data_IF_341314646791
#
_entry.id   IF_341314646791
#
_cell.length_a   1.000
_cell.length_b   1.000
_cell.length_c   1.000
_cell.angle_alpha   90.00
_cell.angle_beta   90.00
_cell.angle_gamma   90.00
#
_symmetry.space_group_name_H-M   'P 1'
#
loop_
_entity.id
_entity.type
_entity.pdbx_description
1 polymer ?
#
# COMPACT_ATOMS: atom_id res chain seq x y z
N UNK A 1 -46.97 -0.53 35.14
CA UNK A 1 -46.75 -1.63 34.53
C UNK A 1 -45.80 -1.51 33.89
N UNK A 2 -44.19 -1.13 34.31
CA UNK A 2 -43.09 -0.94 33.13
C UNK A 2 -42.40 -2.68 32.87
N UNK A 3 -42.51 -2.97 31.17
CA UNK A 3 -42.01 -3.81 30.67
C UNK A 3 -40.78 -4.06 30.62
N UNK A 4 -39.85 -4.48 31.46
CA UNK A 4 -38.72 -4.57 31.28
C UNK A 4 -37.73 -5.25 29.63
N UNK A 5 -37.04 -4.86 28.76
CA UNK A 5 -37.14 -5.46 27.34
C UNK A 5 -35.56 -6.09 27.57
N UNK A 6 -35.08 -6.90 28.25
CA UNK A 6 -34.33 -7.14 27.84
C UNK A 6 -33.66 -7.49 26.71
N UNK A 7 -32.30 -6.91 26.17
CA UNK A 7 -31.88 -6.81 24.99
C UNK A 7 -30.77 -8.17 25.12
N UNK A 8 -31.05 -8.95 24.55
CA UNK A 8 -29.62 -10.30 24.93
C UNK A 8 -28.82 -9.58 23.86
N UNK A 9 -27.43 -9.47 23.81
CA UNK A 9 -26.50 -8.95 23.03
C UNK A 9 -25.52 -10.41 22.68
N UNK A 10 -26.42 -10.67 21.56
CA UNK A 10 -25.04 -12.04 21.11
C UNK A 10 -23.94 -11.51 20.90
N UNK A 11 -22.69 -11.81 21.66
CA UNK A 11 -21.85 -11.67 21.59
C UNK A 11 -20.91 -12.91 20.36
N UNK A 12 -20.64 -12.81 18.90
CA UNK A 12 -20.41 -13.51 18.42
C UNK A 12 -18.84 -14.53 19.23
N UNK A 13 -19.44 -15.86 19.65
CA UNK A 13 -18.39 -16.82 20.48
C UNK A 13 -17.13 -16.66 18.71
N UNK A 14 -15.87 -15.67 18.73
CA UNK A 14 -14.46 -15.94 18.02
C UNK A 14 -14.17 -17.35 18.13
N UNK A 15 -14.27 -18.74 17.05
CA UNK A 15 -14.29 -19.47 17.55
C UNK A 15 -12.63 -19.85 17.52
N UNK A 16 -12.05 -20.62 18.33
CA UNK A 16 -10.81 -21.28 19.06
C UNK A 16 -9.93 -21.39 17.41
N UNK A 17 -10.49 -21.93 16.38
CA UNK A 17 -9.66 -22.21 15.14
C UNK A 17 -9.32 -21.16 14.42
N UNK A 18 -10.05 -19.94 14.53
CA UNK A 18 -9.32 -18.33 13.90
C UNK A 18 -8.13 -18.06 14.56
N UNK A 19 -8.06 -18.47 16.04
CA UNK A 19 -7.45 -18.25 16.45
C UNK A 19 -6.28 -18.38 16.47
N UNK A 20 -6.40 -20.02 16.48
CA UNK A 20 -4.84 -20.91 16.27
C UNK A 20 -4.52 -20.58 14.93
N UNK A 21 -5.35 -20.18 13.68
CA UNK A 21 -4.89 -20.00 12.71
C UNK A 21 -4.12 -18.33 12.68
N UNK A 22 -4.40 -17.53 13.58
CA UNK A 22 -3.81 -16.52 13.20
C UNK A 22 -2.26 -16.47 14.29
N UNK A 23 -2.16 -17.23 15.44
CA UNK A 23 -1.18 -17.79 16.10
C UNK A 23 -0.15 -18.20 14.91
N UNK A 24 -0.88 -19.75 14.31
CA UNK A 24 0.38 -20.13 13.38
C UNK A 24 0.86 -19.75 12.24
N UNK A 25 0.39 -18.33 11.83
CA UNK A 25 0.47 -17.71 10.40
C UNK A 25 1.55 -16.09 11.08
N UNK A 26 1.70 -15.70 12.57
CA UNK A 26 2.60 -15.24 12.83
C UNK A 26 3.56 -15.90 13.38
N UNK A 27 3.66 -16.94 14.05
CA UNK A 27 4.59 -18.18 14.16
C UNK A 27 5.81 -18.16 12.72
N UNK A 28 4.95 -18.11 11.80
CA UNK A 28 6.08 -18.47 10.60
C UNK A 28 6.27 -17.56 10.26
N UNK A 29 5.77 -16.74 10.59
CA UNK A 29 6.81 -15.04 10.02
C UNK A 29 7.98 -14.59 11.18
N UNK A 30 7.26 -15.00 12.33
CA UNK A 30 8.46 -15.10 13.43
C UNK A 30 9.69 -15.71 13.16
N UNK A 31 9.51 -17.14 12.34
CA UNK A 31 10.63 -17.66 12.29
C UNK A 31 11.63 -17.37 11.10
N UNK A 32 10.90 -16.63 10.35
CA UNK A 32 12.04 -16.09 9.57
C UNK A 32 12.60 -14.49 10.46
N UNK A 33 12.28 -13.99 11.06
CA UNK A 33 12.94 -12.65 11.71
C UNK A 33 13.38 -13.30 12.90
N UNK A 34 14.02 -14.24 13.15
CA UNK A 34 15.07 -14.97 13.90
C UNK A 34 16.42 -15.46 13.12
N UNK A 35 17.68 -14.69 14.07
CA UNK A 35 18.85 -15.48 13.35
C UNK A 35 18.76 -16.70 13.87
N UNK A 36 19.90 -17.68 12.87
CA UNK A 36 20.21 -18.90 13.26
C UNK A 36 20.65 -19.19 14.98
N UNK A 37 20.97 -18.23 15.37
CA UNK A 37 21.13 -18.05 17.18
C UNK A 37 19.94 -17.62 18.03
N UNK A 38 18.58 -17.54 17.63
CA UNK A 38 17.30 -17.05 18.19
C UNK A 38 17.41 -15.79 18.23
N UNK A 39 18.01 -15.16 18.18
CA UNK A 39 18.10 -13.19 18.33
C UNK A 39 17.00 -12.97 17.15
N UNK A 40 16.08 -11.92 17.48
CA UNK A 40 15.51 -10.71 16.14
C UNK A 40 16.58 -10.07 15.61
N UNK A 41 16.41 -10.67 13.91
CA UNK A 41 17.13 -10.00 12.60
C UNK A 41 16.10 -9.00 12.32
N UNK A 42 15.91 -7.54 13.14
CA UNK A 42 15.99 -6.26 12.85
C UNK A 42 16.38 -5.75 10.99
N UNK A 43 17.05 -6.27 10.23
CA UNK A 43 17.09 -6.17 9.25
C UNK A 43 15.95 -7.26 8.55
N UNK A 44 15.86 -8.25 7.84
CA UNK A 44 15.40 -8.98 7.73
C UNK A 44 13.64 -8.80 8.13
N UNK A 45 13.23 -8.50 9.26
CA UNK A 45 11.84 -8.11 9.63
C UNK A 45 11.77 -6.91 9.02
N UNK A 46 12.56 -5.86 9.34
CA UNK A 46 12.04 -4.41 8.38
C UNK A 46 11.97 -4.90 6.54
N UNK A 47 12.96 -5.42 6.14
CA UNK A 47 12.85 -5.89 4.57
C UNK A 47 11.50 -7.21 4.09
N UNK A 48 11.00 -7.84 5.42
CA UNK A 48 10.01 -8.09 4.92
C UNK A 48 8.76 -7.76 4.87
N UNK A 49 8.32 -6.76 5.90
CA UNK A 49 7.47 -5.49 6.01
C UNK A 49 7.09 -5.00 5.40
N UNK A 50 8.34 -4.44 4.41
CA UNK A 50 8.71 -3.41 3.54
C UNK A 50 8.41 -4.24 1.80
N UNK A 51 8.97 -5.45 2.02
CA UNK A 51 8.65 -5.88 0.45
C UNK A 51 7.02 -6.28 0.64
N UNK A 52 6.68 -6.69 1.90
CA UNK A 52 5.08 -6.66 2.04
C UNK A 52 3.92 -5.62 1.20
N UNK A 53 4.36 -4.71 2.14
CA UNK A 53 4.13 -3.29 1.79
C UNK A 53 3.85 -3.26 0.53
N UNK A 54 4.87 -3.00 -0.45
CA UNK A 54 5.41 -2.89 -1.62
C UNK A 54 4.54 -3.76 -2.58
N UNK A 55 4.73 -4.94 -2.46
CA UNK A 55 3.70 -6.05 -3.44
C UNK A 55 1.95 -5.34 -2.99
N UNK A 56 1.98 -5.57 -1.53
CA UNK A 56 0.35 -5.19 -1.91
C UNK A 56 -0.29 -3.73 -2.23
N UNK A 57 0.58 -2.58 -1.79
CA UNK A 57 0.62 -1.30 -3.34
C UNK A 57 0.47 -1.49 -4.32
N UNK A 58 1.84 -2.06 -4.56
CA UNK A 58 1.58 -1.99 -6.58
C UNK A 58 0.55 -3.21 -6.65
N UNK A 59 0.17 -4.54 -6.38
CA UNK A 59 -0.94 -4.81 -6.93
C UNK A 59 -2.16 -4.72 -6.81
N UNK A 60 -2.64 -2.92 -6.14
CA UNK A 60 -3.34 -2.27 -6.48
C UNK A 60 -3.70 -0.93 -7.61
N UNK A 61 -2.44 -0.43 -7.39
CA UNK A 61 -1.84 0.69 -8.02
C UNK A 61 -2.02 0.43 -9.62
N UNK A 62 -1.27 -1.04 -9.91
CA UNK A 62 -0.68 -1.63 -11.17
C UNK A 62 -1.87 -2.32 -11.98
N UNK A 63 -3.51 -2.26 -10.90
CA UNK A 63 -4.60 -2.84 -12.00
C UNK A 63 -5.47 -1.54 -12.99
N UNK A 64 -6.17 -2.07 -13.78
CA UNK A 64 -7.12 -1.50 -14.69
C UNK A 64 -7.62 -0.15 -13.61
N UNK A 65 -7.49 1.53 -13.94
CA UNK A 65 -8.27 1.83 -13.30
C UNK A 65 -7.55 2.69 -11.57
N UNK A 66 -6.26 1.65 -11.20
CA UNK A 66 -5.89 1.50 -9.83
C UNK A 66 -5.13 2.94 -9.16
N UNK A 67 -4.81 4.03 -10.56
CA UNK A 67 -4.28 5.75 -10.05
C UNK A 67 -5.74 5.95 -10.42
N UNK A 68 -6.45 5.77 -11.46
CA UNK A 68 -7.84 7.09 -12.18
C UNK A 68 -8.74 6.73 -11.22
N UNK A 69 -9.48 5.83 -10.12
CA UNK A 69 -10.01 5.40 -9.50
C UNK A 69 -9.79 5.75 -8.15
N UNK A 70 -8.39 6.03 -7.84
CA UNK A 70 -8.24 6.19 -6.21
C UNK A 70 -7.68 7.70 -6.16
N UNK A 71 -8.57 8.64 -5.35
CA UNK A 71 -8.54 9.88 -5.13
C UNK A 71 -7.21 10.37 -4.51
N UNK A 72 -6.77 9.41 -3.36
CA UNK A 72 -5.54 9.34 -2.81
C UNK A 72 -4.21 9.92 -3.87
N UNK A 73 -4.31 8.97 -5.20
CA UNK A 73 -2.92 9.42 -6.14
C UNK A 73 -3.37 9.17 -7.46
N UNK A 74 -4.69 9.87 -7.53
CA UNK A 74 -5.21 10.00 -9.24
C UNK A 74 -4.25 11.72 -9.67
N UNK A 75 -3.96 11.23 -10.29
CA UNK A 75 -3.54 12.51 -10.98
C UNK A 75 -4.51 13.02 -11.98
N UNK A 76 -4.24 14.41 -11.42
CA UNK A 76 -5.36 15.13 -12.35
C UNK A 76 -4.61 16.13 -13.21
N UNK A 77 -5.76 16.64 -14.20
CA UNK A 77 -5.03 17.28 -15.16
C UNK A 77 -3.71 19.02 -14.71
N UNK A 78 -2.92 18.26 -15.33
CA UNK A 78 -1.66 19.15 -14.63
C UNK A 78 -1.89 21.49 -15.22
N UNK A 79 -1.52 22.15 -14.11
CA UNK A 79 -1.73 23.32 -14.46
C UNK A 79 -1.80 23.70 -15.58
N UNK A 80 -1.21 23.69 -16.58
CA UNK A 80 -0.34 24.04 -17.52
C UNK A 80 -1.15 23.49 -19.15
N UNK A 81 -1.97 22.33 -18.75
CA UNK A 81 -3.34 22.13 -19.78
C UNK A 81 -4.55 22.72 -19.30
N UNK A 82 -4.74 23.40 -18.05
CA UNK A 82 -5.89 23.37 -17.18
C UNK A 82 -6.50 24.41 -18.35
N UNK A 83 -5.76 25.28 -19.44
CA UNK A 83 -6.39 26.12 -19.95
C UNK A 83 -7.24 25.25 -21.31
N UNK A 84 -7.05 24.28 -21.40
CA UNK A 84 -6.86 23.19 -23.10
C UNK A 84 -7.99 22.88 -22.58
N UNK A 85 -8.33 22.29 -21.07
CA UNK A 85 -9.29 21.17 -20.39
C UNK A 85 -10.64 21.99 -20.52
N UNK A 86 -10.71 23.60 -20.00
CA UNK A 86 -11.65 24.21 -19.78
C UNK A 86 -12.14 24.74 -21.17
N UNK A 87 -11.35 25.10 -22.20
CA UNK A 87 -11.34 25.35 -23.51
C UNK A 87 -12.77 23.67 -23.84
N UNK A 88 -11.61 22.40 -23.78
CA UNK A 88 -12.17 21.19 -24.58
C UNK A 88 -14.07 21.52 -23.81
N UNK A 89 -13.46 20.81 -22.83
CA UNK A 89 -14.94 21.43 -21.76
C UNK A 89 -16.72 22.12 -22.10
N UNK A 90 -15.71 23.80 -22.49
CA UNK A 90 -16.75 24.80 -23.40
C UNK A 90 -17.22 24.30 -24.43
N UNK A 91 -16.48 23.57 -25.36
CA UNK A 91 -16.91 23.21 -26.72
C UNK A 91 -17.60 22.05 -26.60
N UNK A 92 -18.18 21.31 -25.71
CA UNK A 92 -18.69 19.92 -25.64
C UNK A 92 -17.98 19.08 -25.86
N UNK A 93 -16.54 18.80 -25.82
CA UNK A 93 -15.42 18.43 -26.15
C UNK A 93 -15.30 17.45 -24.33
N UNK A 94 -16.08 17.31 -23.67
CA UNK A 94 -15.45 17.26 -22.43
C UNK A 94 -15.07 15.54 -22.09
N UNK A 95 -15.15 14.52 -22.82
CA UNK A 95 -14.77 13.35 -23.25
C UNK A 95 -13.56 12.82 -23.47
N UNK A 96 -13.02 14.10 -24.45
CA UNK A 96 -11.62 14.22 -25.06
C UNK A 96 -10.32 14.36 -23.38
N UNK A 97 -11.03 15.53 -22.47
CA UNK A 97 -10.32 16.11 -21.60
C UNK A 97 -10.18 14.67 -20.55
N UNK A 98 -11.62 14.09 -20.43
CA UNK A 98 -11.45 13.14 -19.56
C UNK A 98 -10.66 11.69 -20.31
N UNK A 99 -10.36 11.11 -21.18
CA UNK A 99 -9.37 10.32 -21.99
C UNK A 99 -7.88 11.07 -21.65
N UNK A 100 -7.63 12.17 -21.71
CA UNK A 100 -5.99 12.48 -21.65
C UNK A 100 -5.70 12.73 -19.70
N UNK A 101 -7.28 12.93 -19.30
CA UNK A 101 -6.78 12.52 -17.59
C UNK A 101 -6.78 11.02 -17.37
N UNK A 102 -7.16 10.20 -17.80
CA UNK A 102 -7.14 8.90 -18.14
C UNK A 102 -6.05 7.99 -18.89
N UNK A 103 -5.69 8.72 -19.86
CA UNK A 103 -4.61 8.23 -20.07
C UNK A 103 -3.12 8.47 -19.63
N UNK A 104 -3.14 9.45 -18.80
CA UNK A 104 -2.08 10.10 -17.77
C UNK A 104 -1.94 9.30 -16.56
N UNK A 105 -2.91 8.70 -16.04
CA UNK A 105 -3.19 7.75 -14.57
C UNK A 105 -2.66 6.39 -15.44
N UNK A 106 -2.93 5.90 -16.97
CA UNK A 106 -2.78 4.91 -17.10
C UNK A 106 -1.46 4.51 -17.40
N UNK A 107 -0.50 5.64 -17.78
CA UNK A 107 0.60 5.64 -18.02
C UNK A 107 1.53 5.78 -16.13
N UNK A 108 1.01 6.05 -15.25
CA UNK A 108 1.38 6.18 -13.78
C UNK A 108 1.26 4.33 -13.24
N UNK A 109 0.28 3.52 -13.73
CA UNK A 109 0.30 2.63 -13.54
C UNK A 109 0.94 1.38 -14.80
N UNK A 110 1.55 1.87 -15.20
CA UNK A 110 2.59 0.97 -16.32
C UNK A 110 4.01 1.33 -15.51
N UNK A 111 4.04 3.13 -15.07
CA UNK A 111 5.15 3.49 -14.66
C UNK A 111 5.70 2.35 -13.45
N UNK A 112 4.66 2.44 -12.61
CA UNK A 112 4.82 1.39 -11.27
C UNK A 112 4.86 0.12 -11.33
N UNK A 113 4.83 -0.41 -12.44
CA UNK A 113 5.11 -1.56 -12.93
C UNK A 113 6.69 -2.07 -13.07
N UNK A 114 7.16 -0.81 -13.84
CA UNK A 114 8.46 -0.80 -14.11
C UNK A 114 9.20 0.07 -12.68
N UNK A 115 8.82 0.48 -12.24
CA UNK A 115 9.50 1.05 -10.88
C UNK A 115 9.58 -0.15 -9.97
N UNK A 116 9.06 -1.16 -10.27
CA UNK A 116 8.82 -2.17 -8.88
C UNK A 116 9.94 -2.83 -8.71
N UNK A 117 10.73 -3.82 -9.53
CA UNK A 117 11.77 -4.60 -9.61
C UNK A 117 13.05 -3.54 -8.80
N UNK A 118 13.29 -1.57 -9.26
CA UNK A 118 14.49 -1.35 -8.57
C UNK A 118 13.89 -0.95 -7.09
N UNK A 119 12.66 -0.95 -6.50
CA UNK A 119 12.72 -1.27 -5.39
C UNK A 119 12.60 -1.81 -4.45
N UNK A 120 12.36 -3.01 -5.34
CA UNK A 120 12.51 -4.44 -4.56
C UNK A 120 13.92 -5.22 -4.46
N UNK A 121 14.69 -4.72 -5.21
CA UNK A 121 16.16 -4.95 -5.32
C UNK A 121 17.21 -3.64 -4.26
N UNK A 122 16.62 -2.91 -3.84
CA UNK A 122 16.60 -1.53 -2.83
C UNK A 122 16.46 -2.10 -1.37
N UNK A 123 15.15 -2.59 -1.52
CA UNK A 123 14.94 -3.65 -0.41
C UNK A 123 15.83 -4.15 0.22
N UNK A 124 16.32 -5.03 -0.64
CA UNK A 124 17.15 -6.47 -0.74
C UNK A 124 18.50 -6.12 0.05
N UNK A 125 18.97 -5.49 -0.96
CA UNK A 125 20.09 -4.35 -0.16
C UNK A 125 20.51 -3.98 1.02
N UNK A 126 18.56 -3.68 1.57
CA UNK A 126 19.32 -3.00 3.36
C UNK A 126 20.53 -3.55 3.68
N UNK A 127 21.08 -3.08 4.46
CA UNK A 127 22.03 -3.35 5.72
C UNK A 127 21.32 -3.25 7.03
N UNK A 128 22.07 -4.10 8.14
CA UNK A 128 21.00 -4.12 9.70
C UNK A 128 21.40 -2.58 10.08
N UNK A 129 22.69 -2.01 9.92
CA UNK A 129 22.70 -0.64 10.11
C UNK A 129 21.72 0.71 9.65
N UNK A 130 21.16 0.12 8.24
CA UNK A 130 20.37 1.28 7.82
C UNK A 130 18.97 0.75 8.11
N UNK A 131 18.92 -0.37 8.36
CA UNK A 131 17.51 -0.93 8.82
C UNK A 131 17.27 -0.30 10.21
N UNK A 132 18.12 -0.35 11.35
CA UNK A 132 18.17 0.62 12.14
C UNK A 132 17.74 2.00 12.17
N UNK A 133 18.72 2.89 11.40
CA UNK A 133 18.31 3.97 11.40
C UNK A 133 16.84 4.33 10.49
N UNK A 134 16.51 3.49 10.03
CA UNK A 134 15.25 3.32 9.09
C UNK A 134 14.20 3.37 10.35
N UNK A 135 13.85 2.55 11.30
CA UNK A 135 13.19 2.09 12.40
C UNK A 135 13.24 3.17 13.11
N UNK A 136 14.23 4.03 13.64
CA UNK A 136 14.27 5.22 14.60
C UNK A 136 14.33 6.34 13.76
N UNK A 137 14.33 6.82 12.79
CA UNK A 137 13.91 7.24 12.18
C UNK A 137 12.53 8.28 12.29
N UNK A 138 12.49 9.91 11.43
CA UNK A 138 10.86 9.43 10.80
C UNK A 138 9.87 9.23 10.29
N UNK A 139 8.76 9.35 10.37
CA UNK A 139 8.03 8.68 9.39
C UNK A 139 8.26 8.37 8.00
N UNK A 140 9.06 9.11 7.57
CA UNK A 140 9.36 9.46 6.04
C UNK A 140 10.95 8.47 5.46
N UNK A 141 11.69 8.25 6.71
CA UNK A 141 12.80 7.54 6.85
C UNK A 141 12.90 6.43 5.59
N UNK A 142 12.16 5.42 5.85
CA UNK A 142 11.79 4.15 4.77
C UNK A 142 12.10 5.09 3.24
N UNK A 143 11.19 5.85 2.92
CA UNK A 143 11.07 6.46 1.95
C UNK A 143 11.92 7.44 1.10
N UNK A 144 13.12 8.49 2.54
CA UNK A 144 13.74 8.56 1.69
C UNK A 144 15.13 8.29 1.84
N UNK A 145 15.33 6.83 2.22
CA UNK A 145 16.31 5.66 2.03
C UNK A 145 16.26 5.20 0.52
N UNK A 146 14.93 4.55 0.23
CA UNK A 146 14.74 4.32 -1.13
C UNK A 146 14.58 4.98 -2.01
#
# INVERSE_FOLDING_TARGET
MKKFLILLILFPVISNAQFKNILKKSSETATGILNKNGKVDIAAGLKEALNKGITEQVSKLTQVDGFYKNELVKIVMPEELSKVDKTLRKLGMGSLADDGIKALNRAAEDAVKEATPVFVNAIKNIKIADAKTILMGNKNAATTYL
#
